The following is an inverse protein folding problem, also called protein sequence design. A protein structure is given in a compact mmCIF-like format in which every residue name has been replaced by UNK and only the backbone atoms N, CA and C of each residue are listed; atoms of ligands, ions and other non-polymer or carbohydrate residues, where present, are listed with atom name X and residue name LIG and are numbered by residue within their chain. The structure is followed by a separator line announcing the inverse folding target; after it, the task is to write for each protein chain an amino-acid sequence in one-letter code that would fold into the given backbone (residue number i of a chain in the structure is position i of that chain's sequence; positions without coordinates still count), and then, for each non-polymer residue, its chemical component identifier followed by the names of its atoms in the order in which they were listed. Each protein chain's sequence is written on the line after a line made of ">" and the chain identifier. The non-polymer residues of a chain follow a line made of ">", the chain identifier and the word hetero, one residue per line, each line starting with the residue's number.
data_IF_850665566282
#
_entry.id   IF_850665566282
#
_cell.length_a   1.000
_cell.length_b   1.000
_cell.length_c   1.000
_cell.angle_alpha   90.00
_cell.angle_beta   90.00
_cell.angle_gamma   90.00
#
_symmetry.space_group_name_H-M   'P 1'
#
loop_
_entity.id
_entity.type
_entity.pdbx_description
1 polymer ?
#
# COMPACT_ATOMS: atom_id res chain seq x y z
N UNK A 1 -17.59 9.84 -20.59
CA UNK A 1 -17.18 9.46 -19.83
C UNK A 1 -16.55 10.70 -18.25
N UNK A 2 -17.51 11.23 -17.65
CA UNK A 2 -17.32 11.42 -16.75
C UNK A 2 -16.48 10.67 -15.51
N UNK A 3 -16.37 9.33 -15.78
CA UNK A 3 -15.57 8.82 -14.93
C UNK A 3 -13.76 8.15 -15.08
N UNK A 4 -13.25 8.70 -16.27
CA UNK A 4 -11.69 8.61 -17.15
C UNK A 4 -11.22 9.16 -16.09
N UNK A 5 -9.75 8.77 -15.47
CA UNK A 5 -9.06 9.40 -15.23
C UNK A 5 -8.22 10.57 -16.15
N UNK A 6 -7.87 11.43 -16.47
CA UNK A 6 -7.46 12.73 -17.15
C UNK A 6 -5.78 12.00 -17.44
N UNK A 7 -5.35 11.94 -18.19
CA UNK A 7 -3.61 11.33 -18.59
C UNK A 7 -3.27 12.19 -17.93
N UNK A 8 -2.03 11.84 -17.04
CA UNK A 8 -1.41 12.54 -16.55
C UNK A 8 -1.44 13.15 -15.29
N UNK A 9 -2.18 12.97 -14.69
CA UNK A 9 -3.62 13.41 -14.00
C UNK A 9 -3.68 12.30 -12.65
N UNK A 10 -2.95 12.38 -11.45
CA UNK A 10 -3.66 11.56 -10.05
C UNK A 10 -4.62 12.24 -9.63
N UNK A 11 -5.85 11.08 -8.85
CA UNK A 11 -6.76 11.74 -8.58
C UNK A 11 -6.90 11.26 -6.98
N UNK A 12 -6.59 12.85 -6.69
CA UNK A 12 -6.75 13.21 -5.40
C UNK A 12 -7.46 14.77 -4.95
N UNK A 13 -7.23 15.16 -3.77
CA UNK A 13 -7.71 16.48 -3.19
C UNK A 13 -9.18 16.30 -3.08
N UNK A 14 -9.73 14.84 -2.98
CA UNK A 14 -11.23 14.92 -2.62
C UNK A 14 -11.19 13.91 -1.00
N UNK A 15 -12.19 14.06 -0.55
CA UNK A 15 -12.73 13.55 0.73
C UNK A 15 -12.45 11.83 0.35
N UNK A 16 -11.96 11.27 1.08
CA UNK A 16 -11.27 9.63 1.61
C UNK A 16 -12.31 8.97 0.96
N UNK A 17 -13.43 9.28 1.68
CA UNK A 17 -14.66 8.33 1.00
C UNK A 17 -15.11 8.17 0.08
N UNK A 18 -15.17 9.14 -1.07
CA UNK A 18 -15.25 9.20 -2.17
C UNK A 18 -14.64 8.96 -3.25
N UNK A 19 -13.35 8.26 -3.02
CA UNK A 19 -12.12 7.09 -3.65
C UNK A 19 -13.33 5.95 -3.85
N UNK A 20 -14.08 5.12 -2.74
CA UNK A 20 -14.72 4.40 -2.95
C UNK A 20 -16.02 4.47 -3.54
N UNK A 21 -16.36 5.87 -3.30
CA UNK A 21 -17.64 6.04 -4.27
C UNK A 21 -17.49 6.31 -5.90
N UNK A 22 -16.32 6.82 -6.59
CA UNK A 22 -16.09 6.88 -7.48
C UNK A 22 -15.41 5.60 -8.53
N UNK A 23 -14.84 5.05 -7.33
CA UNK A 23 -14.17 3.29 -7.91
C UNK A 23 -15.51 2.60 -8.20
N UNK A 24 -16.47 3.04 -7.43
CA UNK A 24 -17.87 1.64 -7.84
C UNK A 24 -18.69 2.14 -9.00
N UNK A 25 -18.01 3.39 -9.32
CA UNK A 25 -19.21 3.78 -10.58
C UNK A 25 -18.48 2.76 -11.81
N UNK A 26 -17.71 2.38 -11.79
CA UNK A 26 -17.13 1.30 -12.62
C UNK A 26 -17.53 -0.26 -12.95
N UNK A 27 -18.47 -0.26 -11.91
CA UNK A 27 -19.47 -1.38 -12.02
C UNK A 27 -18.87 -2.14 -10.33
N UNK A 28 -19.51 -3.67 -10.55
CA UNK A 28 -19.69 -4.27 -9.04
C UNK A 28 -18.66 -4.46 -9.07
N UNK A 29 -17.98 -5.02 -8.03
CA UNK A 29 -16.74 -5.78 -7.79
C UNK A 29 -15.09 -4.80 -7.47
N UNK A 30 -15.47 -3.10 -8.60
CA UNK A 30 -14.41 -2.33 -8.23
C UNK A 30 -14.62 -1.74 -6.70
N UNK A 31 -13.75 -1.00 -6.53
CA UNK A 31 -13.70 -0.33 -5.08
C UNK A 31 -12.52 0.61 -5.18
N UNK A 32 -11.85 1.71 -4.35
CA UNK A 32 -10.60 2.06 -4.14
C UNK A 32 -9.59 1.05 -3.04
N UNK A 33 -8.17 1.08 -3.22
CA UNK A 33 -7.40 -0.20 -2.38
C UNK A 33 -8.36 -0.42 -0.94
N UNK A 34 -8.22 -1.96 -0.98
CA UNK A 34 -9.35 -2.22 0.19
C UNK A 34 -8.05 -3.21 0.82
N UNK A 35 -8.21 -2.95 2.33
CA UNK A 35 -7.45 -3.83 3.11
C UNK A 35 -6.57 -4.78 2.56
N UNK A 36 -7.39 -5.94 2.62
CA UNK A 36 -6.65 -7.48 1.89
C UNK A 36 -5.76 -7.51 0.97
N UNK A 37 -6.37 -6.60 -0.36
CA UNK A 37 -5.29 -6.11 -1.07
C UNK A 37 -3.88 -5.80 -0.38
N UNK A 38 -3.69 -4.93 0.11
CA UNK A 38 -2.82 -4.02 0.82
C UNK A 38 -2.03 -5.05 1.74
N UNK A 39 -2.62 -5.68 2.35
CA UNK A 39 -1.98 -7.23 3.48
C UNK A 39 -1.52 -8.22 2.60
N UNK A 40 -2.25 -8.44 0.92
CA UNK A 40 -1.49 -9.63 0.10
C UNK A 40 -0.18 -9.22 -0.26
N UNK A 41 0.34 -7.61 -0.57
CA UNK A 41 1.25 -6.87 -1.42
C UNK A 41 2.55 -7.46 -0.33
N UNK A 42 2.04 -6.71 0.69
CA UNK A 42 2.99 -7.15 1.80
C UNK A 42 3.55 -8.56 2.25
N UNK A 43 2.48 -9.22 2.11
CA UNK A 43 2.71 -10.82 2.51
C UNK A 43 3.67 -11.30 1.38
N UNK A 44 3.47 -11.03 -0.29
CA UNK A 44 3.77 -11.54 -0.99
C UNK A 44 5.32 -11.14 -0.90
N UNK A 45 5.21 -9.94 -0.75
CA UNK A 45 6.62 -8.77 -0.61
C UNK A 45 7.59 -9.74 0.33
N UNK A 46 7.34 -10.23 1.40
CA UNK A 46 7.91 -10.80 2.23
C UNK A 46 8.25 -12.20 2.19
N UNK A 47 7.66 -13.15 1.35
CA UNK A 47 7.77 -14.47 0.79
C UNK A 47 8.65 -14.11 -0.73
N UNK A 48 8.41 -13.34 -1.10
CA UNK A 48 9.24 -13.49 -2.54
C UNK A 48 10.69 -12.79 -2.55
N UNK A 49 11.19 -11.91 -1.09
CA UNK A 49 12.29 -10.98 -1.41
C UNK A 49 12.60 -11.78 0.30
N UNK A 50 12.06 -12.45 1.32
CA UNK A 50 12.72 -13.11 2.25
C UNK A 50 13.19 -11.82 3.36
N UNK A 51 12.45 -11.05 2.93
CA UNK A 51 12.80 -9.53 3.45
C UNK A 51 11.59 -8.55 4.04
N UNK A 52 11.90 -7.75 5.37
CA UNK A 52 10.85 -6.97 5.63
C UNK A 52 11.28 -5.50 5.62
N UNK A 53 12.25 -5.50 4.79
CA UNK A 53 13.03 -4.53 4.15
C UNK A 53 12.85 -3.66 2.64
N UNK A 54 11.53 -3.54 2.61
CA UNK A 54 10.89 -2.94 1.07
C UNK A 54 12.05 -2.60 0.02
N UNK A 55 12.48 -1.01 0.68
CA UNK A 55 13.31 -0.11 0.15
C UNK A 55 14.74 -0.84 -0.11
N UNK A 56 15.61 -1.61 0.30
CA UNK A 56 16.70 -2.64 0.21
C UNK A 56 16.57 -3.30 -1.02
N UNK A 57 15.01 -3.87 -1.38
CA UNK A 57 15.22 -4.91 -2.60
C UNK A 57 15.04 -3.85 -3.58
N UNK A 58 14.11 -3.14 -3.34
CA UNK A 58 13.43 -1.84 -4.68
C UNK A 58 14.16 -1.13 -4.69
N UNK A 59 14.85 -0.68 -3.83
CA UNK A 59 15.65 0.72 -4.20
C UNK A 59 17.14 0.57 -4.20
N UNK A 60 18.16 0.72 -4.98
CA UNK A 60 19.24 0.34 -5.16
C UNK A 60 20.88 1.15 -4.39
N UNK A 61 20.60 2.50 -4.04
CA UNK A 61 20.87 3.10 -3.52
C UNK A 61 21.00 4.11 -2.12
N UNK A 62 21.97 4.21 -1.29
CA UNK A 62 21.46 4.94 0.08
C UNK A 62 21.78 6.34 -0.18
N UNK A 63 21.07 6.71 0.94
CA UNK A 63 21.64 8.63 0.89
C UNK A 63 22.80 7.89 1.85
N UNK A 64 23.34 9.69 2.13
CA UNK A 64 24.70 10.19 2.61
C UNK A 64 24.44 9.54 3.92
N UNK A 65 23.76 9.19 4.63
CA UNK A 65 23.40 8.69 6.04
C UNK A 65 22.87 6.95 6.24
N UNK A 66 23.54 6.55 4.80
CA UNK A 66 23.20 4.87 4.32
C UNK A 66 22.19 4.12 4.44
N UNK A 67 21.10 4.93 4.62
CA UNK A 67 19.55 4.58 4.55
C UNK A 67 18.83 4.96 3.11
N UNK A 68 18.25 3.68 2.45
CA UNK A 68 17.40 3.70 1.63
C UNK A 68 16.21 4.92 1.94
N UNK A 69 15.88 5.46 0.31
CA UNK A 69 14.78 6.22 0.46
C UNK A 69 13.68 6.06 0.05
N UNK A 70 12.80 5.60 0.19
CA UNK A 70 11.63 5.53 -0.51
C UNK A 70 10.88 6.26 -1.02
N UNK A 71 10.76 5.74 -2.40
CA UNK A 71 10.41 6.40 -3.55
C UNK A 71 11.09 8.11 -3.46
N UNK A 72 10.19 8.86 -4.10
CA UNK A 72 10.87 10.22 -4.58
C UNK A 72 11.73 10.64 -3.05
N UNK A 73 11.96 9.94 -2.00
CA UNK A 73 12.72 10.53 -0.82
C UNK A 73 12.83 12.05 -0.61
N UNK A 74 13.97 12.25 -0.14
CA UNK A 74 14.47 13.61 0.26
C UNK A 74 14.48 14.47 -0.62
N UNK A 75 14.55 13.81 -2.00
CA UNK A 75 15.02 14.73 -3.30
C UNK A 75 14.15 15.51 -3.85
N UNK A 76 12.27 15.22 -3.24
CA UNK A 76 11.50 16.12 -3.32
C UNK A 76 11.61 17.23 -2.90
N UNK A 77 11.98 17.43 -1.48
CA UNK A 77 12.17 18.54 -0.79
C UNK A 77 13.40 19.78 -1.38
N UNK A 78 14.26 19.45 -2.24
CA UNK A 78 15.01 20.06 -3.31
C UNK A 78 14.19 20.84 -4.09
N UNK A 79 13.15 20.42 -4.55
CA UNK A 79 12.70 21.25 -5.67
C UNK A 79 11.85 22.45 -5.03
N UNK A 80 11.71 23.31 -6.25
CA UNK A 80 11.18 24.86 -5.86
C UNK A 80 9.84 24.54 -6.02
N UNK A 81 9.27 25.34 -4.96
CA UNK A 81 7.80 25.16 -4.20
C UNK A 81 6.91 23.96 -3.73
N UNK A 82 7.94 23.02 -3.61
CA UNK A 82 7.28 21.34 -3.45
C UNK A 82 6.11 21.14 -2.39
N UNK A 83 6.39 22.44 -1.29
CA UNK A 83 5.72 22.57 -0.47
C UNK A 83 4.24 23.13 -0.73
N UNK A 84 4.14 24.14 -1.74
CA UNK A 84 3.25 24.71 -2.32
C UNK A 84 2.13 24.44 -2.98
N UNK A 85 2.91 22.85 -3.82
CA UNK A 85 2.33 22.22 -4.24
C UNK A 85 1.22 21.03 -3.28
N UNK A 86 0.87 21.18 -2.18
CA UNK A 86 0.86 20.13 -0.76
C UNK A 86 1.03 18.89 -1.00
N UNK A 87 2.43 18.98 -1.15
CA UNK A 87 3.45 17.65 -1.31
C UNK A 87 2.65 16.99 -2.62
N UNK A 88 2.83 17.42 -3.71
CA UNK A 88 1.94 17.17 -4.65
C UNK A 88 2.81 15.86 -5.42
N UNK A 89 2.62 15.56 -5.94
CA UNK A 89 3.45 14.19 -7.06
C UNK A 89 3.80 15.04 -8.19
N UNK A 90 4.97 15.10 -8.71
CA UNK A 90 5.86 15.32 -9.41
C UNK A 90 5.57 14.02 -11.11
N UNK A 91 5.49 12.98 -10.33
CA UNK A 91 5.80 11.65 -11.04
C UNK A 91 4.41 11.52 -11.56
N UNK A 92 4.60 11.24 -13.40
CA UNK A 92 2.95 10.66 -13.58
C UNK A 92 2.75 8.93 -13.26
N UNK A 93 1.74 8.54 -13.24
CA UNK A 93 1.53 7.28 -12.82
C UNK A 93 1.82 5.99 -13.59
N UNK A 94 2.24 6.94 -14.86
CA UNK A 94 2.63 5.74 -16.16
C UNK A 94 4.69 5.33 -15.68
N UNK A 95 4.89 6.38 -14.68
CA UNK A 95 6.38 6.08 -14.44
C UNK A 95 6.89 4.79 -14.04
N UNK A 96 7.94 4.39 -15.07
CA UNK A 96 8.16 2.70 -14.19
C UNK A 96 7.30 1.03 -15.20
N UNK A 97 6.27 2.08 -16.43
CA UNK A 97 6.10 1.43 -17.72
C UNK A 97 6.58 0.18 -17.88
N UNK A 98 8.11 0.76 -18.14
CA UNK A 98 9.18 -0.28 -19.01
C UNK A 98 9.61 -1.31 -18.07
N UNK A 99 9.38 -0.88 -16.42
CA UNK A 99 9.47 -2.69 -15.97
C UNK A 99 8.33 -3.52 -16.18
N UNK A 100 7.37 -3.40 -16.72
CA UNK A 100 6.06 -3.92 -16.85
C UNK A 100 5.50 -4.82 -15.40
N UNK A 101 5.98 -6.33 -15.58
CA UNK A 101 5.09 -6.36 -14.23
C UNK A 101 6.66 -6.97 -13.54
N UNK A 102 7.49 -6.75 -13.52
CA UNK A 102 8.82 -6.89 -13.29
C UNK A 102 8.79 -5.78 -11.66
N UNK A 103 10.37 -6.44 -11.21
CA UNK A 103 10.48 -5.03 -9.71
C UNK A 103 11.13 -4.72 -10.18
N UNK A 104 11.89 -3.94 -9.42
CA UNK A 104 12.54 -2.82 -9.25
C UNK A 104 12.30 -1.34 -9.03
N UNK A 105 13.90 -0.69 -9.59
CA UNK A 105 13.80 1.03 -9.50
C UNK A 105 14.10 1.40 -10.64
N UNK A 106 13.26 2.41 -11.20
CA UNK A 106 13.30 3.25 -12.83
C UNK A 106 13.77 4.23 -12.02
N UNK A 107 14.64 5.39 -13.55
CA UNK A 107 14.84 6.97 -12.73
C UNK A 107 13.55 7.62 -13.85
N UNK A 108 12.62 8.45 -13.45
CA UNK A 108 11.98 9.11 -14.28
C UNK A 108 12.43 11.25 -13.78
N UNK A 109 12.96 11.47 -14.79
CA UNK A 109 13.06 12.81 -15.21
C UNK A 109 11.98 13.77 -15.31
N UNK A 110 12.19 14.33 -14.01
CA UNK A 110 11.37 15.82 -14.31
C UNK A 110 11.89 16.82 -14.96
N UNK A 111 11.54 17.59 -15.34
CA UNK A 111 12.60 18.83 -16.08
C UNK A 111 11.29 20.08 -16.39
N UNK A 112 12.44 21.12 -16.20
CA UNK A 112 12.16 22.55 -16.17
C UNK A 112 11.62 22.94 -17.56
N UNK A 113 10.95 24.26 -17.21
CA UNK A 113 10.38 24.58 -18.67
C UNK A 113 11.52 24.97 -19.80
N UNK A 114 12.54 24.55 -19.58
CA UNK A 114 13.67 25.28 -20.60
C UNK A 114 14.21 23.57 -21.72
N UNK A 115 13.83 22.37 -20.52
CA UNK A 115 13.94 21.20 -21.17
C UNK A 115 14.89 20.86 -20.38
N UNK A 116 15.76 21.40 -19.66
CA UNK A 116 16.94 21.28 -18.70
C UNK A 116 16.26 20.24 -17.38
N UNK A 117 17.45 18.89 -17.04
CA UNK A 117 16.83 18.77 -15.59
C UNK A 117 16.89 18.93 -14.76
N UNK A 118 15.85 18.89 -14.22
CA UNK A 118 15.02 19.40 -12.73
C UNK A 118 15.37 18.44 -11.73
N UNK A 119 14.83 17.71 -11.92
CA UNK A 119 14.98 16.51 -10.63
C UNK A 119 14.72 14.78 -11.33
N UNK A 120 15.67 13.70 -10.58
CA UNK A 120 16.03 12.47 -11.08
C UNK A 120 15.33 11.48 -10.26
N UNK A 121 13.86 11.89 -10.39
CA UNK A 121 12.89 10.51 -9.74
C UNK A 121 13.32 9.44 -9.60
N UNK A 122 13.63 8.86 -8.42
CA UNK A 122 13.72 7.32 -8.33
C UNK A 122 12.54 6.87 -8.40
N UNK A 123 11.70 5.62 -8.96
CA UNK A 123 10.48 4.90 -9.17
C UNK A 123 10.55 3.66 -8.71
N UNK A 124 10.15 3.17 -7.23
CA UNK A 124 9.95 2.12 -7.44
C UNK A 124 9.22 0.84 -8.26
N UNK A 125 8.73 -0.14 -8.45
CA UNK A 125 7.78 -0.92 -9.38
C UNK A 125 7.94 -2.25 -8.46
N UNK A 126 6.74 -3.20 -7.88
CA UNK A 126 6.67 -4.19 -7.48
C UNK A 126 5.71 -4.75 -8.17
N UNK A 127 6.13 -6.18 -9.53
CA UNK A 127 5.34 -6.99 -9.96
C UNK A 127 4.21 -5.98 -10.63
N UNK A 128 4.62 -5.28 -11.59
CA UNK A 128 3.23 -4.13 -12.03
C UNK A 128 2.50 -3.25 -11.21
N UNK A 129 2.96 -3.30 -9.87
CA UNK A 129 2.38 -2.19 -8.89
C UNK A 129 3.51 -0.88 -9.00
N UNK A 130 3.10 -0.16 -9.89
CA UNK A 130 4.06 1.27 -10.06
C UNK A 130 3.59 2.54 -8.65
N UNK A 131 4.95 2.94 -8.19
CA UNK A 131 4.91 3.86 -6.91
C UNK A 131 4.04 2.77 -5.53
N UNK A 132 4.38 1.79 -5.17
CA UNK A 132 3.80 0.79 -4.13
C UNK A 132 4.16 1.80 -2.86
N UNK A 133 5.60 2.48 -2.96
CA UNK A 133 4.80 3.39 -1.90
C UNK A 133 6.23 5.12 -2.40
N UNK A 134 6.06 5.67 -1.46
CA UNK A 134 6.87 6.79 -1.24
C UNK A 134 6.83 8.09 -2.59
N UNK A 135 5.50 7.83 -3.38
CA UNK A 135 5.43 8.51 -4.42
C UNK A 135 4.10 9.70 -3.39
N UNK A 136 2.76 8.92 -3.50
CA UNK A 136 1.21 9.16 -2.68
C UNK A 136 1.24 8.27 -1.82
N UNK A 137 0.12 9.31 -0.63
CA UNK A 137 -0.23 7.89 0.41
C UNK A 137 -1.04 7.27 -0.35
N UNK A 138 -1.67 6.38 -0.27
CA UNK A 138 -2.74 5.26 -0.69
C UNK A 138 -3.77 4.97 0.55
N UNK A 139 -4.73 4.94 0.43
CA UNK A 139 -6.00 5.23 1.44
C UNK A 139 -6.37 4.13 1.14
N UNK A 140 -6.08 3.05 2.25
CA UNK A 140 -6.44 1.43 2.57
C UNK A 140 -8.24 1.32 2.89
N UNK A 141 -9.17 0.95 2.14
CA UNK A 141 -10.69 1.24 2.72
C UNK A 141 -11.15 -0.32 3.29
N UNK A 142 -12.02 -0.23 3.85
CA UNK A 142 -12.77 -1.70 4.43
C UNK A 142 -12.20 -1.50 6.05
N UNK A 143 -11.38 -0.83 6.36
CA UNK A 143 -10.67 -0.58 8.22
C UNK A 143 -10.86 0.98 8.41
N UNK A 144 -10.95 0.44 9.90
CA UNK A 144 -11.59 1.42 10.51
C UNK A 144 -10.54 1.59 12.10
N UNK A 145 -9.89 2.94 12.25
CA UNK A 145 -8.85 2.37 13.41
C UNK A 145 -9.75 3.76 14.31
N UNK A 146 -10.02 2.91 14.96
CA UNK A 146 -11.02 3.68 16.54
C UNK A 146 -10.33 4.20 17.66
N UNK A 147 -9.79 5.17 17.61
CA UNK A 147 -8.95 5.93 18.26
C UNK A 147 -9.32 6.18 19.24
N UNK A 148 -8.71 5.79 20.97
CA UNK A 148 -9.19 5.72 21.76
C UNK A 148 -7.75 6.62 22.56
N UNK A 149 -8.02 6.56 24.54
CA UNK A 149 -7.40 7.24 24.87
C UNK A 149 -5.85 6.36 24.82
N UNK A 150 -5.45 5.60 25.64
CA UNK A 150 -4.75 4.42 25.75
C UNK A 150 -3.85 3.49 23.95
N UNK A 151 -4.97 3.24 23.47
CA UNK A 151 -5.19 2.16 22.79
C UNK A 151 -6.02 2.63 21.49
N UNK A 152 -5.52 2.42 20.13
CA UNK A 152 -6.55 2.31 19.02
C UNK A 152 -7.08 0.68 18.87
N UNK A 153 -8.56 0.84 18.57
CA UNK A 153 -8.90 -0.51 18.32
C UNK A 153 -9.42 -0.73 16.96
N UNK A 154 -8.80 -1.60 15.79
CA UNK A 154 -8.33 -1.69 14.66
C UNK A 154 -10.15 -2.58 13.91
N UNK A 155 -11.24 -1.82 13.44
CA UNK A 155 -11.75 -2.81 13.04
C UNK A 155 -12.17 -3.04 11.68
N UNK A 156 -12.49 -4.34 10.76
CA UNK A 156 -12.48 -4.50 9.30
C UNK A 156 -14.18 -5.00 9.11
N UNK A 157 -14.46 -4.52 7.58
CA UNK A 157 -15.27 -4.88 7.34
C UNK A 157 -15.21 -6.81 6.76
N UNK A 158 -16.46 -6.98 7.04
CA UNK A 158 -16.76 -8.68 7.55
C UNK A 158 -16.44 -9.15 5.17
N UNK A 159 -16.47 -8.10 4.55
CA UNK A 159 -16.41 -8.56 3.05
C UNK A 159 -16.34 -6.82 2.63
N UNK A 160 -15.87 -6.87 1.31
CA UNK A 160 -16.05 -6.00 0.26
C UNK A 160 -17.76 -5.63 -0.03
N UNK A 161 -18.34 -6.48 -0.02
CA UNK A 161 -19.57 -7.04 -0.09
C UNK A 161 -21.10 -6.18 1.18
N UNK A 162 -20.20 -6.28 2.11
CA UNK A 162 -20.75 -5.57 2.76
C UNK A 162 -21.04 -4.78 3.53
N UNK A 163 -22.23 -3.85 3.63
CA UNK A 163 -22.26 -2.81 3.52
C UNK A 163 -20.82 -1.73 4.54
N UNK A 164 -20.00 -1.00 4.47
CA UNK A 164 -19.04 -0.08 4.84
C UNK A 164 -19.45 1.73 5.11
N UNK A 165 -19.82 2.01 6.18
CA UNK A 165 -19.45 3.36 6.60
C UNK A 165 -18.16 3.76 7.32
N UNK A 166 -17.46 4.53 6.70
CA UNK A 166 -16.30 5.00 7.20
C UNK A 166 -16.29 5.90 9.29
N UNK A 167 -17.87 6.31 9.10
CA UNK A 167 -18.10 6.90 10.68
C UNK A 167 -18.74 5.98 11.10
N UNK A 168 -18.84 4.89 11.07
CA UNK A 168 -19.34 3.39 12.17
C UNK A 168 -18.51 2.57 11.84
N UNK A 169 -18.53 1.78 13.43
CA UNK A 169 -17.65 0.25 13.73
C UNK A 169 -18.79 -0.31 13.59
N UNK A 170 -20.24 -0.41 13.25
CA UNK A 170 -21.67 -1.14 13.76
C UNK A 170 -20.90 -2.22 12.47
N UNK A 171 -21.27 -3.60 12.55
CA UNK A 171 -21.08 -4.66 12.17
C UNK A 171 -19.76 -4.39 11.37
N UNK A 172 -18.86 -4.29 11.82
CA UNK A 172 -17.23 -4.70 11.78
C UNK A 172 -16.72 -5.13 12.61
N UNK A 173 -15.69 -6.44 12.59
CA UNK A 173 -14.80 -7.07 12.84
C UNK A 173 -13.75 -6.48 13.44
N UNK A 174 -13.41 -6.47 15.44
CA UNK A 174 -12.65 -5.98 15.81
C UNK A 174 -11.52 -7.15 15.60
N UNK A 175 -9.79 -6.70 14.70
CA UNK A 175 -8.99 -7.46 14.43
C UNK A 175 -7.33 -7.03 15.45
N UNK A 176 -7.27 -6.13 15.70
CA UNK A 176 -6.51 -5.89 16.85
C UNK A 176 -6.33 -4.57 17.91
N UNK A 177 -5.35 -4.53 18.76
CA UNK A 177 -4.83 -2.45 18.89
C UNK A 177 -3.61 -2.64 18.58
N UNK A 178 -3.56 -1.22 18.37
CA UNK A 178 -2.80 -0.30 17.78
C UNK A 178 -2.08 0.66 18.75
N UNK A 179 -0.55 0.91 18.83
CA UNK A 179 0.07 1.91 20.00
C UNK A 179 -0.58 3.10 19.61
N UNK A 180 -0.96 3.98 20.82
CA UNK A 180 -1.15 5.49 20.70
C UNK A 180 0.08 6.43 20.12
N UNK A 181 1.32 5.89 19.78
CA UNK A 181 2.55 6.42 19.49
C UNK A 181 3.35 6.11 18.34
N UNK A 182 3.69 7.00 17.82
CA UNK A 182 4.46 6.97 16.26
C UNK A 182 5.82 6.75 16.46
N UNK A 183 6.04 5.72 15.69
CA UNK A 183 7.45 5.46 15.19
C UNK A 183 7.33 4.14 14.42
N UNK A 184 8.90 3.60 14.06
CA UNK A 184 9.45 2.67 13.44
C UNK A 184 8.51 1.54 13.74
N UNK A 185 8.45 0.44 12.93
CA UNK A 185 7.09 -0.77 13.19
C UNK A 185 8.03 -2.00 12.90
N UNK A 186 7.83 -1.95 14.84
CA UNK A 186 8.81 -3.67 15.09
C UNK A 186 7.65 -5.11 14.88
N UNK A 187 6.80 -5.05 14.82
CA UNK A 187 5.53 -5.66 14.63
C UNK A 187 4.20 -5.59 14.05
N UNK A 188 4.02 -6.52 13.59
CA UNK A 188 2.01 -6.36 12.86
C UNK A 188 1.78 -7.32 12.85
N UNK A 189 0.04 -6.95 13.18
CA UNK A 189 -0.89 -8.11 13.02
C UNK A 189 -1.03 -8.25 11.57
N UNK A 190 -1.28 -9.35 10.94
CA UNK A 190 -1.82 -9.96 9.45
C UNK A 190 -3.62 -10.92 9.80
N UNK A 191 -4.16 -10.49 10.73
CA UNK A 191 -5.17 -11.17 11.73
C UNK A 191 -6.15 -10.87 10.71
N UNK A 192 -6.90 -11.75 9.96
CA UNK A 192 -8.19 -11.78 9.22
C UNK A 192 -7.82 -10.54 7.63
N UNK A 193 -6.39 -10.77 7.64
CA UNK A 193 -5.79 -10.29 6.37
C UNK A 193 -5.71 -8.43 6.52
N UNK A 194 -5.33 -8.20 7.73
CA UNK A 194 -5.70 -6.71 8.28
C UNK A 194 -3.97 -6.53 8.76
N UNK A 195 -3.66 -5.70 7.65
CA UNK A 195 -1.90 -5.40 7.89
C UNK A 195 -1.68 -3.98 8.77
N UNK A 196 -1.79 -3.92 10.47
CA UNK A 196 -1.54 -3.15 11.20
C UNK A 196 -0.29 -3.35 11.86
N UNK A 197 0.45 -2.07 12.39
CA UNK A 197 1.39 -1.85 13.24
C UNK A 197 0.57 -2.39 14.65
N UNK A 198 1.48 -3.16 15.63
CA UNK A 198 0.81 -3.52 17.11
C UNK A 198 2.00 -3.18 17.98
N UNK A 199 3.47 -3.17 17.19
CA UNK A 199 4.53 -3.01 18.27
C UNK A 199 5.42 -1.70 17.15
N UNK A 200 5.75 -0.91 18.25
CA UNK A 200 6.93 0.06 17.33
C UNK A 200 8.06 -0.01 18.53
N UNK A 201 9.15 1.12 17.71
CA UNK A 201 10.81 0.69 18.61
C UNK A 201 11.38 -0.01 17.51
N UNK A 202 11.21 -0.17 16.20
CA UNK A 202 12.35 -0.25 15.64
C UNK A 202 13.19 0.83 15.02
N UNK A 203 14.18 0.61 13.91
CA UNK A 203 14.49 2.02 13.27
C UNK A 203 14.54 1.74 11.75
N UNK A 204 15.05 2.78 11.01
CA UNK A 204 15.11 2.52 9.79
C UNK A 204 15.51 1.40 8.53
N UNK A 205 16.42 0.81 10.13
CA UNK A 205 17.08 -0.40 9.67
C UNK A 205 16.88 -1.50 10.17
N UNK A 206 16.23 -1.49 10.67
CA UNK A 206 16.19 -3.18 11.62
C UNK A 206 14.35 -3.36 11.62
N UNK A 207 13.77 -4.74 11.66
CA UNK A 207 12.50 -5.08 11.61
C UNK A 207 12.15 -4.65 10.10
N UNK A 208 10.99 -3.53 10.24
CA UNK A 208 10.27 -3.70 8.88
C UNK A 208 10.60 -2.00 8.70
N UNK A 209 11.36 -1.52 8.96
CA UNK A 209 11.82 -0.38 8.63
C UNK A 209 11.16 0.59 7.77
N UNK A 210 9.60 0.55 8.25
CA UNK A 210 8.89 1.82 8.11
C UNK A 210 8.09 2.39 9.00
N UNK A 211 7.57 2.90 8.54
CA UNK A 211 7.19 4.23 9.99
C UNK A 211 5.66 4.26 10.32
N UNK A 212 5.49 4.11 11.44
CA UNK A 212 4.03 4.48 11.21
C UNK A 212 3.52 5.79 12.11
N UNK A 213 2.72 6.31 11.64
CA UNK A 213 2.04 7.80 11.95
C UNK A 213 0.76 7.26 12.79
N UNK A 214 0.59 7.19 14.22
CA UNK A 214 -0.53 7.33 15.19
C UNK A 214 -0.98 9.02 15.46
N UNK A 215 -2.02 9.03 15.15
CA UNK A 215 -2.67 10.75 15.63
C UNK A 215 -2.32 10.83 17.34
N UNK A 216 -1.88 12.17 17.59
CA UNK A 216 -1.92 12.59 18.72
C UNK A 216 -2.54 12.47 19.73
N UNK A 217 -1.91 12.52 21.04
CA UNK A 217 -2.98 12.05 22.26
C UNK A 217 -4.22 13.02 22.39
N UNK A 218 -4.03 14.22 21.71
CA UNK A 218 -5.38 15.24 21.75
C UNK A 218 -6.24 14.81 20.99
N UNK A 219 -6.36 13.49 19.91
CA UNK A 219 -7.04 13.47 18.55
C UNK A 219 -8.04 11.92 18.76
N UNK A 220 -9.20 12.12 18.94
CA UNK A 220 -9.98 10.63 19.09
C UNK A 220 -10.97 10.53 18.10
N UNK A 221 -11.29 9.40 18.26
CA UNK A 221 -12.40 9.01 16.71
C UNK A 221 -12.13 8.14 15.91
N UNK A 222 -12.87 7.86 15.03
CA UNK A 222 -12.69 7.14 14.12
C UNK A 222 -12.10 7.70 13.11
N UNK A 223 -10.69 7.07 12.27
CA UNK A 223 -9.35 7.44 11.15
C UNK A 223 -9.56 6.48 10.35
N UNK A 224 -9.52 6.55 8.78
CA UNK A 224 -8.88 5.74 7.98
C UNK A 224 -7.46 5.51 8.39
N UNK A 225 -7.29 4.65 7.74
CA UNK A 225 -5.47 4.12 7.27
C UNK A 225 -5.12 4.68 5.72
N UNK A 226 -3.87 5.14 5.77
CA UNK A 226 -3.33 5.57 5.14
C UNK A 226 -1.93 4.20 4.97
N UNK A 227 -1.31 4.41 3.89
CA UNK A 227 -0.58 2.81 3.40
C UNK A 227 0.76 3.43 2.48
N UNK A 228 2.25 3.69 2.64
CA UNK A 228 3.37 3.54 1.51
C UNK A 228 4.03 5.23 1.62
N UNK A 229 3.65 6.02 2.21
CA UNK A 229 4.00 7.01 2.59
C UNK A 229 4.17 8.04 1.03
N UNK A 230 4.15 9.53 1.14
CA UNK A 230 4.15 10.57 0.43
C UNK A 230 5.67 10.74 -0.43
N UNK A 231 5.92 11.16 -1.27
CA UNK A 231 7.23 11.88 -1.53
C UNK A 231 8.57 12.65 -0.68
N UNK A 232 7.79 13.47 0.24
CA UNK A 232 8.47 13.80 1.44
C UNK A 232 8.96 12.92 2.75
N UNK A 233 8.65 11.70 2.78
CA UNK A 233 8.88 11.08 3.36
C UNK A 233 9.78 10.02 3.91
N UNK A 234 10.98 10.28 2.81
CA UNK A 234 12.30 9.74 2.74
C UNK A 234 12.33 8.30 3.24
N UNK A 235 13.24 8.19 3.94
CA UNK A 235 13.65 6.37 4.84
C UNK A 235 11.93 6.31 5.42
N UNK A 236 11.58 6.96 5.83
CA UNK A 236 10.12 6.34 6.33
C UNK A 236 9.22 5.95 5.69
N UNK A 237 9.37 5.84 4.58
CA UNK A 237 8.65 5.57 3.51
C UNK A 237 8.46 3.68 2.99
N UNK A 238 7.62 3.53 2.72
CA UNK A 238 7.50 1.70 2.48
C UNK A 238 6.33 1.06 2.39
N UNK A 239 6.07 0.32 1.99
CA UNK A 239 4.74 -0.59 1.73
C UNK A 239 4.21 -0.79 2.75
N UNK A 240 5.20 -1.26 4.35
CA UNK A 240 4.27 -1.14 5.14
C UNK A 240 4.11 0.07 6.17
N UNK A 241 4.80 1.33 5.73
CA UNK A 241 4.45 2.64 6.12
C UNK A 241 2.53 2.99 6.36
N UNK A 242 2.46 3.19 7.66
CA UNK A 242 0.79 3.22 7.98
C UNK A 242 0.63 4.53 8.33
N UNK A 243 -0.47 5.19 8.21
CA UNK A 243 -0.76 6.25 8.72
C UNK A 243 -2.34 6.09 9.12
N UNK A 244 -2.69 6.36 10.07
CA UNK A 244 -3.83 6.89 10.74
C UNK A 244 -4.70 8.29 11.51
N UNK A 245 -4.12 8.88 11.00
CA UNK A 245 -3.98 10.30 11.89
C UNK A 245 -5.17 11.07 10.99
N UNK A 246 -6.09 10.22 10.08
CA UNK A 246 -6.69 11.35 9.08
C UNK A 246 -8.06 10.62 9.00
N UNK A 247 -9.24 11.06 9.58
CA UNK A 247 -10.58 11.43 9.52
C UNK A 247 -10.83 10.93 8.04
N UNK A 248 -11.87 10.08 7.73
CA UNK A 248 -13.01 10.22 6.96
C UNK A 248 -13.23 10.85 5.75
N UNK A 249 -13.53 11.59 6.25
CA UNK A 249 -13.94 13.96 5.58
C UNK A 249 -13.03 14.23 4.89
N UNK A 250 -11.52 14.18 5.59
CA UNK A 250 -10.32 14.65 4.94
C UNK A 250 -9.98 14.89 3.84
N UNK A 251 -9.31 15.47 3.08
CA UNK A 251 -9.12 15.93 1.57
C UNK A 251 -7.75 16.41 1.46
N UNK A 252 -6.96 15.92 1.03
CA UNK A 252 -5.33 16.19 0.98
C UNK A 252 -4.51 15.45 -1.05
N UNK A 253 -4.11 16.82 -0.56
CA UNK A 253 -3.20 16.62 -2.17
C UNK A 253 -2.64 15.44 -2.28
N UNK A 254 -1.67 15.05 -1.18
CA UNK A 254 -0.91 14.01 -1.44
C UNK A 254 -1.51 12.60 -1.00
N UNK A 255 -2.95 12.10 -0.66
CA UNK A 255 -4.02 11.56 -0.79
C UNK A 255 -4.19 10.58 -2.19
N UNK A 256 -4.06 9.45 -2.47
CA UNK A 256 -4.84 8.83 -3.38
C UNK A 256 -4.82 7.42 -3.25
N UNK A 257 -5.81 6.67 -4.32
CA UNK A 257 -6.11 5.37 -4.06
C UNK A 257 -5.93 4.87 -4.98
N UNK A 258 -5.05 3.47 -5.29
CA UNK A 258 -5.17 2.58 -6.36
C UNK A 258 -6.47 1.99 -6.57
N UNK A 259 -6.70 1.67 -7.69
CA UNK A 259 -8.64 0.66 -7.78
C UNK A 259 -7.88 -0.64 -7.50
N UNK A 260 -9.25 -1.13 -6.97
CA UNK A 260 -8.75 -2.35 -6.46
C UNK A 260 -10.63 -3.40 -7.49
N UNK A 261 -10.37 -4.82 -7.47
CA UNK A 261 -10.92 -5.12 -8.49
C UNK A 261 -11.14 -6.83 -7.69
N UNK A 262 -12.50 -6.63 -6.87
CA UNK A 262 -12.86 -8.60 -6.57
C UNK A 262 -13.68 -8.89 -7.52
N UNK A 263 -13.25 -10.12 -8.20
CA UNK A 263 -13.92 -10.99 -8.72
C UNK A 263 -15.00 -11.65 -7.60
N UNK A 264 -16.16 -11.11 -7.86
CA UNK A 264 -17.39 -12.11 -6.83
C UNK A 264 -18.09 -13.97 -7.39
N UNK A 265 -17.08 -14.56 -7.24
CA UNK A 265 -17.55 -15.74 -6.99
C UNK A 265 -19.01 -15.55 -6.10
N UNK A 266 -19.84 -16.26 -6.43
CA UNK A 266 -20.92 -16.44 -5.53
C UNK A 266 -20.61 -17.84 -5.47
N UNK A 267 -20.50 -17.98 -4.36
CA UNK A 267 -20.61 -19.62 -3.34
C UNK A 267 -21.94 -18.89 -3.33
N UNK A 268 -23.03 -20.25 -3.84
CA UNK A 268 -24.61 -20.10 -3.96
C UNK A 268 -24.32 -20.91 -2.21
N UNK A 269 -25.12 -19.88 -1.49
CA UNK A 269 -25.98 -19.94 -0.11
C UNK A 269 -24.43 -19.46 0.83
N UNK A 270 -23.49 -18.75 0.69
CA UNK A 270 -22.79 -18.35 1.96
C UNK A 270 -23.10 -16.72 1.61
N UNK A 271 -23.91 -16.35 2.97
CA UNK A 271 -24.39 -14.76 2.70
C UNK A 271 -23.40 -14.09 3.65
N UNK A 272 -22.56 -14.41 4.55
CA UNK A 272 -21.96 -14.18 5.44
C UNK A 272 -20.54 -15.06 6.29
N UNK A 273 -19.66 -14.71 7.08
CA UNK A 273 -18.80 -15.48 7.60
C UNK A 273 -19.24 -16.21 8.37
N UNK A 274 -19.87 -16.50 9.01
CA UNK A 274 -20.73 -16.93 10.04
C UNK A 274 -21.37 -18.68 9.12
N UNK A 275 -21.89 -18.17 8.42
CA UNK A 275 -22.29 -18.94 7.13
C UNK A 275 -21.37 -19.80 6.76
N UNK A 276 -20.12 -19.60 6.66
CA UNK A 276 -19.39 -19.92 5.74
C UNK A 276 -18.06 -20.99 7.30
N UNK A 277 -18.22 -20.59 8.19
CA UNK A 277 -17.37 -21.26 8.76
C UNK A 277 -18.33 -22.60 9.60
N UNK A 278 -19.80 -22.73 9.11
CA UNK A 278 -20.44 -23.78 9.46
C UNK A 278 -20.42 -24.69 8.06
N UNK A 279 -19.75 -24.60 6.88
CA UNK A 279 -19.60 -25.21 5.82
C UNK A 279 -18.73 -26.38 5.78
N UNK A 280 -18.68 -27.34 5.80
CA UNK A 280 -17.95 -28.32 5.95
C UNK A 280 -17.06 -28.15 4.61
N UNK A 281 -15.43 -28.93 4.95
CA UNK A 281 -14.13 -28.46 4.07
C UNK A 281 -14.57 -28.36 2.50
N UNK A 282 -15.63 -30.12 2.19
CA UNK A 282 -15.39 -30.18 0.59
C UNK A 282 -16.95 -29.14 0.16
N UNK A 283 -17.16 -28.69 1.07
CA UNK A 283 -18.42 -27.18 0.44
C UNK A 283 -17.26 -26.36 0.43
N UNK A 284 -16.57 -26.02 0.89
CA UNK A 284 -15.46 -24.72 0.78
C UNK A 284 -14.33 -25.17 -0.60
N UNK A 285 -14.35 -25.79 -0.63
CA UNK A 285 -13.00 -26.97 -1.51
C UNK A 285 -14.06 -26.52 -3.06
N UNK A 286 -15.12 -26.86 -3.14
CA UNK A 286 -15.93 -27.08 -4.17
C UNK A 286 -16.34 -25.41 -4.85
N UNK A 287 -15.88 -24.68 -4.01
CA UNK A 287 -16.17 -22.94 -4.57
C UNK A 287 -14.36 -22.54 -4.83
N UNK A 288 -13.99 -23.77 -4.59
CA UNK A 288 -12.67 -22.93 -5.50
C UNK A 288 -12.25 -23.57 -6.54
N UNK A 289 -11.66 -22.62 -7.29
CA UNK A 289 -11.06 -23.07 -9.10
C UNK A 289 -9.81 -23.86 -8.72
N UNK A 290 -9.64 -24.70 -9.03
CA UNK A 290 -8.14 -25.49 -9.34
C UNK A 290 -8.05 -25.28 -10.39
N UNK A 291 -7.41 -23.70 -10.91
CA UNK A 291 -6.50 -23.90 -12.17
C UNK A 291 -5.27 -23.48 -11.48
N UNK A 292 -4.16 -24.59 -11.23
CA UNK A 292 -3.19 -24.61 -11.33
C UNK A 292 -2.38 -24.16 -12.56
N UNK A 293 -2.74 -23.03 -12.99
CA UNK A 293 -1.77 -22.30 -14.33
C UNK A 293 -0.29 -22.71 -13.79
N UNK A 294 0.29 -23.73 -14.02
CA UNK A 294 1.53 -24.34 -13.97
C UNK A 294 2.76 -22.99 -14.35
N UNK A 295 2.87 -21.98 -13.82
CA UNK A 295 4.00 -21.18 -14.64
C UNK A 295 4.63 -21.58 -15.73
N UNK A 296 4.21 -20.51 -16.83
CA UNK A 296 5.68 -21.20 -17.89
C UNK A 296 6.97 -21.07 -17.62
N UNK A 297 7.45 -22.51 -18.47
CA UNK A 297 8.70 -22.53 -17.67
C UNK A 297 9.89 -21.75 -17.88
N UNK A 298 9.64 -20.70 -18.70
CA UNK A 298 10.49 -19.65 -18.69
C UNK A 298 10.87 -19.12 -17.21
N UNK A 299 10.02 -18.86 -16.51
CA UNK A 299 10.03 -18.17 -14.87
C UNK A 299 11.13 -19.66 -13.99
N UNK A 300 11.40 -20.11 -14.29
CA UNK A 300 12.07 -21.91 -14.31
C UNK A 300 14.06 -21.49 -14.64
N UNK A 301 13.91 -20.62 -15.75
CA UNK A 301 15.27 -20.42 -16.51
C UNK A 301 15.37 -19.52 -16.01
N UNK A 302 14.79 -18.40 -15.37
CA UNK A 302 15.75 -17.56 -15.26
C UNK A 302 15.92 -17.19 -13.13
N UNK A 303 15.63 -18.28 -12.70
CA UNK A 303 15.34 -18.20 -11.20
C UNK A 303 17.27 -19.31 -11.54
N UNK A 304 17.05 -20.11 -12.75
CA UNK A 304 18.45 -20.99 -12.25
C UNK A 304 19.88 -20.41 -13.19
N UNK A 305 19.60 -19.58 -13.58
CA UNK A 305 20.85 -17.98 -14.18
C UNK A 305 21.39 -17.57 -13.18
N UNK A 306 20.43 -17.07 -12.45
CA UNK A 306 20.93 -16.07 -11.16
C UNK A 306 21.87 -17.05 -10.24
N UNK A 307 21.41 -17.78 -9.88
CA UNK A 307 22.37 -19.12 -9.08
C UNK A 307 24.02 -19.32 -9.98
N UNK A 308 24.23 -19.39 -11.25
CA UNK A 308 24.91 -19.64 -11.55
C UNK A 308 25.90 -18.75 -12.18
N UNK A 309 25.19 -17.35 -11.81
CA UNK A 309 26.41 -16.33 -11.87
C UNK A 309 26.84 -15.73 -11.00
N UNK A 310 26.49 -15.82 -10.11
CA UNK A 310 26.98 -16.14 -8.31
C UNK A 310 27.93 -16.69 -7.60
N UNK A 311 28.22 -17.75 -8.28
CA UNK A 311 28.90 -18.84 -8.21
C UNK A 311 30.35 -18.75 -8.74
N UNK A 312 30.69 -18.35 -9.52
CA UNK A 312 31.71 -17.95 -10.87
C UNK A 312 32.57 -16.45 -10.09
N UNK A 313 32.07 -15.68 -9.57
CA UNK A 313 33.09 -14.86 -8.87
C UNK A 313 33.24 -14.66 -7.04
N UNK A 314 33.73 -15.55 -6.72
CA UNK A 314 34.31 -15.44 -5.77
C UNK A 314 35.89 -15.97 -6.04
N UNK A 315 37.11 -15.66 -5.53
CA UNK A 315 38.57 -16.08 -5.26
C UNK A 315 38.54 -17.46 -4.35
#
# INVERSE_FOLDING_TARGET
>A
GTYRTQLGMVATNMQYRNFSTYARKRGEGWDANWYVAQAVVEILFMIIFGTRNMQEAVIAEKDSNGLYQGGLGSGTTNMPNWDQWGYYPVVPTSAGIELGDGCGETTFNVLKEDGSLHYAAKVPVFFGLKHPFGHIWKIVRGLIDNVGDEKSEVYVAPSLYAGYDDNSISGLIKVCEVPRTSGYIKQKSYYLLCAMPTEIGATASTYFCDYFWENSASSKGLRVRLSGASANDGANAGAFATNTNNAASNSNANVSAPLYFAVRKRLDGVKDLATWQKMTNAQKDAGRPVTVRTLPSKAKQTLRHSDTQNRRNRP
#
